data_IF_572761046902
#
_entry.id   IF_572761046902
#
_cell.length_a   1.000
_cell.length_b   1.000
_cell.length_c   1.000
_cell.angle_alpha   90.00
_cell.angle_beta   90.00
_cell.angle_gamma   90.00
#
_symmetry.space_group_name_H-M   'P 1'
#
loop_
_entity.id
_entity.type
_entity.pdbx_description
1 polymer ?
#
# COMPACT_ATOMS: atom_id res chain seq x y z
N UNK A 1 -14.23 10.58 4.61
CA UNK A 1 -13.91 10.81 3.25
C UNK A 1 -14.78 9.86 2.49
N UNK A 2 -14.88 9.53 0.82
CA UNK A 2 -15.51 8.24 0.54
C UNK A 2 -14.36 7.90 -0.82
N UNK A 3 -14.48 6.26 -0.64
CA UNK A 3 -13.83 5.80 -1.79
C UNK A 3 -14.60 5.25 -2.48
N UNK A 4 -13.95 5.31 -4.01
CA UNK A 4 -15.03 4.75 -5.10
C UNK A 4 -14.13 3.47 -5.73
N UNK A 5 -14.72 2.73 -6.62
CA UNK A 5 -14.21 1.82 -7.28
C UNK A 5 -13.78 2.52 -8.68
N UNK A 6 -12.92 2.17 -8.92
CA UNK A 6 -12.30 2.57 -10.54
C UNK A 6 -11.98 1.65 -11.38
N UNK A 7 -11.93 1.85 -12.72
CA UNK A 7 -11.51 1.27 -13.86
C UNK A 7 -10.46 0.04 -14.04
N UNK A 8 -9.50 0.07 -12.52
CA UNK A 8 -8.59 -0.59 -12.33
C UNK A 8 -8.66 -1.98 -11.42
N UNK A 9 -9.88 -2.19 -11.31
CA UNK A 9 -10.63 -3.22 -10.55
C UNK A 9 -11.01 -4.21 -11.54
N UNK A 10 -10.36 -5.65 -10.78
CA UNK A 10 -10.34 -6.85 -11.72
C UNK A 10 -11.51 -7.22 -11.12
N UNK A 11 -12.37 -7.31 -10.45
CA UNK A 11 -13.54 -7.85 -9.52
C UNK A 11 -13.12 -8.98 -8.95
N UNK A 12 -12.37 -9.04 -8.09
CA UNK A 12 -11.50 -9.76 -7.28
C UNK A 12 -11.88 -10.35 -5.95
N UNK A 13 -13.45 -9.87 -5.89
CA UNK A 13 -14.49 -9.54 -4.56
C UNK A 13 -13.45 -9.22 -3.01
N UNK A 14 -11.85 -9.59 -3.06
CA UNK A 14 -11.16 -9.30 -1.81
C UNK A 14 -11.58 -8.35 -0.52
N UNK A 15 -12.16 -7.04 -1.37
CA UNK A 15 -12.40 -6.18 -0.70
C UNK A 15 -13.83 -6.09 -0.07
N UNK A 16 -14.79 -7.01 -0.26
CA UNK A 16 -16.05 -6.89 -0.28
C UNK A 16 -16.04 -7.73 1.23
N UNK A 17 -15.21 -8.95 1.39
CA UNK A 17 -15.10 -9.48 2.46
C UNK A 17 -14.44 -8.70 3.47
N UNK A 18 -13.78 -7.57 3.65
CA UNK A 18 -12.58 -6.79 4.70
C UNK A 18 -13.52 -5.53 4.81
N UNK A 19 -14.61 -5.36 4.32
CA UNK A 19 -15.35 -4.00 4.41
C UNK A 19 -16.07 -4.53 5.87
N UNK A 20 -16.20 -4.04 7.13
CA UNK A 20 -16.45 -4.03 8.32
C UNK A 20 -18.68 -3.68 8.20
N UNK A 21 -18.53 -2.62 7.50
CA UNK A 21 -20.27 -1.83 7.14
C UNK A 21 -20.55 -2.56 5.93
N UNK A 22 -20.00 -3.89 5.31
CA UNK A 22 -20.61 -4.10 3.99
C UNK A 22 -21.16 -3.21 3.03
N UNK A 23 -20.38 -1.96 3.09
CA UNK A 23 -20.69 -1.21 1.93
C UNK A 23 -19.93 -1.27 0.54
N UNK A 24 -19.51 -2.34 0.18
CA UNK A 24 -18.89 -3.05 -1.27
C UNK A 24 -20.05 -3.78 -1.55
N UNK A 25 -21.05 -2.91 -2.92
CA UNK A 25 -22.27 -4.05 -3.18
C UNK A 25 -21.58 -3.84 -4.68
N UNK A 26 -22.29 -4.96 -5.57
CA UNK A 26 -22.17 -5.63 -7.03
C UNK A 26 -23.37 -4.81 -8.09
N UNK A 27 -23.43 -3.92 -8.80
CA UNK A 27 -24.01 -3.71 -9.51
C UNK A 27 -23.90 -3.61 -11.24
N UNK A 28 -24.52 -4.27 -11.46
CA UNK A 28 -23.98 -4.84 -13.15
C UNK A 28 -23.08 -5.48 -13.33
N UNK A 29 -22.72 -5.99 -12.36
CA UNK A 29 -21.39 -7.00 -12.26
C UNK A 29 -20.21 -6.42 -12.24
N UNK A 30 -19.97 -4.92 -11.70
CA UNK A 30 -19.12 -4.35 -11.41
C UNK A 30 -19.49 -3.70 -9.88
N UNK A 31 -18.36 -4.14 -8.92
CA UNK A 31 -18.48 -3.54 -7.69
C UNK A 31 -18.28 -2.14 -7.49
N UNK A 32 -19.28 -1.52 -6.60
CA UNK A 32 -19.15 -0.04 -6.11
C UNK A 32 -19.46 0.04 -4.68
N UNK A 33 -19.23 1.28 -4.06
CA UNK A 33 -19.23 2.02 -3.08
C UNK A 33 -19.97 2.47 -2.45
N UNK A 34 -21.14 1.98 -1.91
CA UNK A 34 -22.23 3.02 -1.17
C UNK A 34 -21.97 3.48 -0.20
N UNK A 35 -21.98 5.00 -0.49
CA UNK A 35 -20.99 5.74 0.11
C UNK A 35 -22.25 6.80 1.75
N UNK A 36 -23.30 5.90 1.52
CA UNK A 36 -24.56 5.71 2.89
C UNK A 36 -23.53 4.82 3.99
N UNK A 37 -23.11 3.65 3.31
CA UNK A 37 -22.76 2.52 4.53
C UNK A 37 -21.05 2.66 4.63
N UNK A 38 -20.36 3.18 3.61
CA UNK A 38 -18.96 3.63 3.76
C UNK A 38 -18.52 4.61 4.53
N UNK A 39 -17.98 4.14 6.01
CA UNK A 39 -17.67 4.75 7.34
C UNK A 39 -15.66 5.12 7.29
N UNK A 40 -15.08 5.28 6.17
CA UNK A 40 -13.30 4.87 6.10
C UNK A 40 -12.91 4.34 6.69
N UNK A 41 -13.69 3.10 7.46
CA UNK A 41 -13.50 1.73 8.49
C UNK A 41 -12.99 2.35 9.71
N UNK A 42 -13.57 3.43 10.29
CA UNK A 42 -13.81 4.48 11.24
C UNK A 42 -14.13 3.87 12.68
N UNK A 43 -13.25 2.92 13.55
CA UNK A 43 -14.01 2.36 15.03
C UNK A 43 -13.90 0.77 14.39
N UNK A 44 -13.25 0.81 12.98
CA UNK A 44 -12.71 -1.01 13.24
C UNK A 44 -11.16 -1.16 12.87
N UNK A 45 -10.91 -0.14 12.01
CA UNK A 45 -9.29 -0.26 11.70
C UNK A 45 -9.10 1.14 11.56
N UNK A 46 -7.52 0.63 11.67
CA UNK A 46 -6.86 2.27 11.51
C UNK A 46 -6.30 3.01 9.76
N UNK A 47 -6.59 1.66 8.75
CA UNK A 47 -6.64 2.00 7.82
C UNK A 47 -7.56 1.77 6.61
N UNK A 48 -8.00 2.24 5.99
CA UNK A 48 -8.99 1.42 4.91
C UNK A 48 -8.90 0.40 4.04
N UNK A 49 -9.89 -1.25 4.61
CA UNK A 49 -9.26 -2.23 4.10
C UNK A 49 -9.57 -2.22 2.27
N UNK A 50 -10.57 -1.90 1.65
CA UNK A 50 -10.67 -1.80 0.76
C UNK A 50 -9.42 -1.32 -0.04
N UNK A 51 -8.52 -0.60 -0.04
CA UNK A 51 -7.48 0.20 -0.46
C UNK A 51 -6.09 -1.26 0.08
N UNK A 52 -6.13 -1.12 1.20
CA UNK A 52 -5.11 -2.19 1.60
C UNK A 52 -5.01 -3.89 1.01
N UNK A 53 -6.37 -4.06 0.96
CA UNK A 53 -5.96 -5.70 0.16
C UNK A 53 -6.43 -5.41 -1.49
N UNK A 54 -6.45 -4.21 -2.31
CA UNK A 54 -6.68 -3.98 -3.80
C UNK A 54 -5.29 -4.97 -4.35
N UNK A 55 -5.34 -5.70 -4.82
CA UNK A 55 -4.24 -6.21 -5.69
C UNK A 55 -3.71 -5.32 -6.41
N UNK A 56 -4.49 -4.40 -6.97
CA UNK A 56 -3.61 -3.78 -8.24
C UNK A 56 -3.21 -2.57 -7.96
N UNK A 57 -3.44 -2.54 -6.25
CA UNK A 57 -3.02 -0.45 -5.73
C UNK A 57 -4.18 0.35 -5.73
N UNK A 58 -5.27 0.44 -6.92
CA UNK A 58 -5.53 1.30 -7.81
C UNK A 58 -7.08 1.16 -7.74
N UNK A 59 -7.42 -0.43 -7.70
CA UNK A 59 -9.00 -0.62 -8.00
C UNK A 59 -9.89 0.21 -6.85
N UNK A 60 -9.45 0.28 -6.11
CA UNK A 60 -9.98 1.02 -4.55
C UNK A 60 -9.45 2.78 -4.28
N UNK A 61 -9.82 3.56 -4.33
CA UNK A 61 -9.38 4.85 -4.29
C UNK A 61 -10.12 6.06 -3.91
N UNK A 62 -9.70 7.26 -3.13
CA UNK A 62 -10.71 8.36 -2.21
C UNK A 62 -11.08 8.84 -3.70
N UNK A 63 -12.30 9.46 -3.54
CA UNK A 63 -13.49 9.84 -4.26
C UNK A 63 -12.63 11.48 -4.78
N UNK A 64 -12.90 11.78 -5.43
CA UNK A 64 -12.54 13.35 -6.32
C UNK A 64 -13.41 14.29 -5.30
N UNK A 65 -14.64 14.10 -4.92
CA UNK A 65 -15.11 15.01 -4.63
C UNK A 65 -14.39 14.81 -2.94
N UNK A 66 -13.92 14.29 -2.57
CA UNK A 66 -12.55 14.60 -1.41
C UNK A 66 -12.26 15.70 -1.53
N UNK A 67 -11.26 16.00 -2.66
CA UNK A 67 -10.64 17.00 -3.13
C UNK A 67 -10.99 18.45 -3.03
N UNK A 68 -12.24 18.63 -2.89
CA UNK A 68 -13.16 19.52 -3.22
C UNK A 68 -13.66 20.25 -2.00
N UNK A 69 -13.00 19.83 -1.05
CA UNK A 69 -13.80 20.57 0.18
C UNK A 69 -12.75 21.35 0.87
N UNK A 70 -12.72 22.93 0.71
CA UNK A 70 -11.66 23.77 1.88
C UNK A 70 -11.69 23.63 2.74
N UNK A 71 -11.40 22.49 3.97
CA UNK A 71 -11.63 22.56 4.83
C UNK A 71 -10.04 22.35 5.55
N UNK A 72 -9.79 23.04 6.45
CA UNK A 72 -8.50 23.26 6.26
C UNK A 72 -7.18 21.65 6.99
N UNK A 73 -6.42 21.38 6.66
CA UNK A 73 -5.53 20.84 7.97
C UNK A 73 -5.99 19.59 8.53
N UNK A 74 -5.17 18.44 7.54
CA UNK A 74 -4.88 17.54 8.63
C UNK A 74 -3.03 17.24 7.26
N UNK A 75 -2.11 17.83 7.62
CA UNK A 75 -0.77 16.68 7.55
C UNK A 75 -1.00 15.80 6.74
N UNK A 76 -0.42 15.29 5.31
CA UNK A 76 -1.13 14.78 4.33
C UNK A 76 0.05 13.40 5.15
N UNK A 77 -0.40 12.36 5.51
CA UNK A 77 -0.06 10.90 5.95
C UNK A 77 1.46 10.50 5.09
N UNK A 78 0.93 10.74 3.92
CA UNK A 78 2.18 10.63 3.32
C UNK A 78 3.46 11.15 3.37
N UNK A 79 3.57 12.70 3.72
CA UNK A 79 4.32 13.41 3.55
C UNK A 79 5.07 13.63 5.05
N UNK A 80 4.14 12.95 6.15
CA UNK A 80 4.72 12.63 7.44
C UNK A 80 5.79 11.16 7.31
N UNK A 81 4.68 10.17 6.68
CA UNK A 81 5.36 8.81 6.61
C UNK A 81 6.71 8.93 5.48
N UNK A 82 6.99 9.89 4.53
CA UNK A 82 8.04 9.88 3.87
C UNK A 82 9.37 10.61 4.65
N UNK A 83 8.88 11.92 4.96
CA UNK A 83 9.74 12.06 5.89
C UNK A 83 10.53 11.50 7.07
N UNK A 84 9.77 10.22 7.72
CA UNK A 84 10.47 9.30 8.78
C UNK A 84 11.45 8.39 8.16
N UNK A 85 10.75 7.95 7.11
CA UNK A 85 11.00 7.16 5.68
C UNK A 85 12.63 7.39 5.73
N UNK A 86 12.67 9.02 5.17
CA UNK A 86 13.56 9.12 4.61
C UNK A 86 14.82 9.63 5.41
N UNK A 87 14.72 9.96 6.53
CA UNK A 87 15.53 9.83 8.15
C UNK A 87 15.81 9.14 8.19
N UNK A 88 14.96 7.63 8.21
CA UNK A 88 15.55 6.58 8.34
C UNK A 88 16.51 5.85 7.17
N UNK A 89 16.52 6.51 5.75
CA UNK A 89 17.75 5.76 5.30
C UNK A 89 18.59 6.47 5.41
N UNK A 90 18.66 7.82 5.60
CA UNK A 90 19.68 8.73 5.88
C UNK A 90 20.50 7.77 7.06
N UNK A 91 20.05 7.54 7.52
CA UNK A 91 20.83 7.34 9.04
C UNK A 91 21.17 5.85 8.80
N UNK A 92 20.60 4.59 7.82
CA UNK A 92 21.24 3.73 7.58
C UNK A 92 22.37 3.52 6.41
N UNK A 93 22.54 4.74 5.71
CA UNK A 93 23.25 5.23 4.64
C UNK A 93 24.52 5.88 5.32
N UNK A 94 24.74 6.73 6.06
CA UNK A 94 25.14 7.39 7.30
C UNK A 94 26.10 5.92 8.30
N UNK A 95 25.64 4.83 8.28
CA UNK A 95 26.32 4.22 9.21
C UNK A 95 26.73 3.01 8.34
N UNK A 96 28.31 3.77 8.27
CA UNK A 96 29.22 3.33 7.45
C UNK A 96 29.02 1.33 7.69
N UNK A 97 28.89 0.91 6.56
CA UNK A 97 28.77 -0.51 6.42
C UNK A 97 30.17 -1.46 7.15
N UNK A 98 29.70 -1.97 7.89
CA UNK A 98 30.72 -3.12 8.70
C UNK A 98 31.28 -4.10 7.53
N UNK A 99 32.80 -4.39 7.49
CA UNK A 99 32.98 -4.84 6.50
C UNK A 99 32.87 -6.42 6.80
N UNK A 100 31.98 -6.85 8.06
CA UNK A 100 31.43 -8.25 7.57
C UNK A 100 30.36 -8.43 6.68
N UNK A 101 29.36 -7.31 6.34
CA UNK A 101 28.36 -7.45 5.48
C UNK A 101 28.76 -7.55 4.16
N UNK A 102 29.92 -6.55 3.60
CA UNK A 102 30.77 -6.26 2.56
C UNK A 102 31.31 -7.84 1.79
N UNK A 103 32.15 -8.11 2.98
CA UNK A 103 32.66 -9.51 2.83
C UNK A 103 32.08 -10.76 2.67
N UNK A 104 31.11 -10.95 3.70
CA UNK A 104 29.65 -12.04 3.18
C UNK A 104 29.47 -11.82 2.12
N UNK A 105 29.06 -10.84 1.64
CA UNK A 105 28.03 -10.71 0.54
C UNK A 105 28.85 -11.00 -1.00
N UNK A 106 29.97 -10.99 -1.11
CA UNK A 106 31.27 -11.08 -1.56
C UNK A 106 31.36 -12.23 -1.48
N UNK A 107 31.57 -13.42 -0.85
CA UNK A 107 32.03 -14.48 -0.56
C UNK A 107 31.00 -15.27 -0.89
N UNK A 108 29.68 -14.81 -0.36
CA UNK A 108 28.26 -15.42 -0.76
C UNK A 108 28.45 -15.36 -2.68
N UNK A 109 28.47 -14.22 -3.04
CA UNK A 109 28.01 -14.32 -4.74
C UNK A 109 29.61 -14.64 -5.56
N UNK A 110 30.68 -15.63 -4.85
CA UNK A 110 31.53 -15.74 -5.92
C UNK A 110 31.32 -17.22 -5.27
N UNK A 111 30.30 -18.04 -4.40
CA UNK A 111 30.23 -19.12 -4.10
C UNK A 111 28.76 -19.45 -5.09
N UNK A 112 27.86 -18.46 -5.59
CA UNK A 112 26.79 -18.55 -6.09
C UNK A 112 27.28 -18.28 -8.22
N UNK A 113 28.60 -17.81 -8.07
CA UNK A 113 29.02 -17.76 -9.44
C UNK A 113 29.79 -19.27 -9.48
N UNK A 114 30.50 -19.56 -8.47
CA UNK A 114 31.44 -21.23 -8.51
C UNK A 114 29.86 -21.86 -8.82
N UNK A 115 28.79 -22.24 -8.18
CA UNK A 115 27.88 -22.71 -8.45
C UNK A 115 27.29 -23.02 -10.30
N UNK A 116 27.05 -21.61 -10.39
CA UNK A 116 26.59 -21.57 -11.90
C UNK A 116 27.51 -21.95 -12.86
N UNK A 117 28.62 -22.23 -12.65
CA UNK A 117 29.49 -22.33 -13.70
C UNK A 117 30.21 -23.95 -13.19
N UNK A 118 29.39 -24.79 -12.24
CA UNK A 118 29.40 -25.80 -12.39
C UNK A 118 28.33 -26.38 -12.92
N UNK A 119 26.85 -26.31 -13.31
CA UNK A 119 26.37 -26.79 -13.88
C UNK A 119 26.05 -26.68 -15.58
N UNK A 120 27.31 -26.22 -16.19
CA UNK A 120 27.04 -26.72 -17.71
C UNK A 120 28.25 -27.58 -18.01
#
# INVERSE_FOLDING_TARGET
MTYQITSECIECDRCQTQCPTGAIETLNGKPFINPNLCNDCVGYYSVPQCMAVCPTNRGCVPSIDTLIQPKQIQTDYWESWFDIYDRAIAQLKARKQTKYWHRWFSLYSQEIASLANTVQ
#
